data_IF_065678007748
#
_entry.id   IF_065678007748
#
_cell.length_a   1.000
_cell.length_b   1.000
_cell.length_c   1.000
_cell.angle_alpha   90.00
_cell.angle_beta   90.00
_cell.angle_gamma   90.00
#
_symmetry.space_group_name_H-M   'P 1'
#
loop_
_entity.id
_entity.type
_entity.pdbx_description
1 polymer ?
#
# COMPACT_ATOMS: atom_id res chain seq x y z
N UNK A 1 -2.86 16.05 13.64
CA UNK A 1 -2.68 15.85 12.13
C UNK A 1 -2.37 16.76 11.05
N UNK A 2 -0.89 17.33 11.26
CA UNK A 2 0.04 18.11 10.65
C UNK A 2 1.19 17.71 9.72
N UNK A 3 1.36 16.54 9.77
CA UNK A 3 2.46 16.29 9.17
C UNK A 3 2.57 16.38 7.32
N UNK A 4 1.64 15.99 7.27
CA UNK A 4 1.07 15.75 5.30
C UNK A 4 1.69 17.60 5.37
N UNK A 5 0.99 18.62 5.67
CA UNK A 5 1.49 19.64 5.41
C UNK A 5 2.66 20.18 5.30
N UNK A 6 3.87 19.72 6.79
CA UNK A 6 4.69 20.20 6.80
C UNK A 6 6.19 19.10 5.84
N UNK A 7 5.63 18.34 5.44
CA UNK A 7 6.34 17.67 4.39
C UNK A 7 6.18 17.91 3.28
N UNK A 8 5.03 18.37 2.74
CA UNK A 8 4.90 19.41 1.33
C UNK A 8 6.10 20.41 0.96
N UNK A 9 5.70 21.53 2.42
CA UNK A 9 6.81 22.17 2.89
C UNK A 9 8.56 22.07 2.37
N UNK A 10 8.98 20.79 3.05
CA UNK A 10 9.93 20.04 2.59
C UNK A 10 10.49 19.93 1.55
N UNK A 11 9.14 19.30 0.85
CA UNK A 11 9.23 18.58 -0.57
C UNK A 11 9.96 19.89 -1.37
N UNK A 12 8.96 20.75 -1.32
CA UNK A 12 9.00 21.72 -2.09
C UNK A 12 10.63 23.22 -2.03
N UNK A 13 10.93 22.62 -0.47
CA UNK A 13 12.41 23.44 -0.41
C UNK A 13 13.60 22.67 -0.40
N UNK A 14 13.33 21.10 -1.47
CA UNK A 14 14.22 20.34 -1.72
C UNK A 14 14.32 20.61 -3.11
N UNK A 15 13.36 21.41 -3.55
CA UNK A 15 13.90 21.83 -5.08
C UNK A 15 13.43 20.17 -6.17
N UNK A 16 13.63 19.01 -5.38
CA UNK A 16 13.76 17.74 -6.68
C UNK A 16 12.29 17.76 -7.34
N UNK A 17 12.31 18.08 -8.67
CA UNK A 17 11.46 17.67 -9.55
C UNK A 17 10.55 16.07 -9.63
N UNK A 18 11.27 15.05 -8.91
CA UNK A 18 10.52 13.69 -9.14
C UNK A 18 9.69 13.68 -8.06
N UNK A 19 9.58 14.82 -6.95
CA UNK A 19 8.61 14.64 -5.96
C UNK A 19 7.46 15.44 -6.45
N UNK A 20 7.57 16.29 -7.60
CA UNK A 20 6.69 16.63 -8.15
C UNK A 20 5.33 15.62 -8.53
N UNK A 21 6.00 14.98 -9.05
CA UNK A 21 4.89 13.50 -9.85
C UNK A 21 3.87 12.93 -7.87
N UNK A 22 4.75 12.80 -7.30
CA UNK A 22 4.44 11.83 -5.41
C UNK A 22 3.49 13.18 -5.26
N UNK A 23 4.03 14.47 -4.66
CA UNK A 23 2.91 15.44 -4.46
C UNK A 23 1.72 15.33 -5.12
N UNK A 24 1.73 15.57 -6.37
CA UNK A 24 0.27 15.50 -7.33
C UNK A 24 -0.19 14.35 -7.12
N UNK A 25 -0.04 13.22 -6.98
CA UNK A 25 -0.27 12.09 -6.83
C UNK A 25 -0.99 11.87 -4.95
N UNK A 26 -0.62 12.92 -4.57
CA UNK A 26 -1.15 12.85 -3.02
C UNK A 26 -2.17 14.01 -2.73
N UNK A 27 -2.16 14.69 -3.72
CA UNK A 27 -3.37 16.12 -3.62
C UNK A 27 -4.65 15.62 -4.22
N UNK A 28 -3.89 14.30 -5.15
CA UNK A 28 -5.27 13.58 -5.71
C UNK A 28 -5.95 12.90 -4.96
N UNK A 29 -5.28 12.22 -3.97
CA UNK A 29 -5.73 11.00 -2.98
C UNK A 29 -6.11 11.51 -1.80
N UNK A 30 -5.91 12.99 -1.58
CA UNK A 30 -5.95 13.52 -0.39
C UNK A 30 -6.69 13.17 0.83
N UNK A 31 -8.12 13.55 0.44
CA UNK A 31 -9.15 12.48 1.40
C UNK A 31 -9.58 11.01 1.33
N UNK A 32 -9.09 10.23 0.63
CA UNK A 32 -8.34 8.92 1.19
C UNK A 32 -7.41 8.90 2.16
N UNK A 33 -6.19 9.47 1.64
CA UNK A 33 -4.93 9.41 2.53
C UNK A 33 -5.71 9.93 3.97
N UNK A 34 -6.42 11.00 4.12
CA UNK A 34 -6.77 11.41 5.51
C UNK A 34 -8.04 10.35 6.50
N UNK A 35 -8.96 9.82 5.57
CA UNK A 35 -9.87 9.48 6.15
C UNK A 35 -9.05 7.92 6.31
N UNK A 36 -8.05 7.03 5.69
CA UNK A 36 -7.34 5.90 6.57
C UNK A 36 -6.66 6.66 7.74
N UNK A 37 -6.07 7.79 7.78
CA UNK A 37 -5.41 7.95 9.18
C UNK A 37 -6.81 8.38 10.56
N UNK A 38 -8.17 8.71 9.55
CA UNK A 38 -9.17 9.27 11.00
C UNK A 38 -9.69 7.68 11.49
N UNK A 39 -10.02 6.78 10.30
CA UNK A 39 -10.45 5.68 10.93
C UNK A 39 -9.53 4.67 11.67
N UNK A 40 -8.54 5.03 11.88
CA UNK A 40 -7.26 4.66 12.77
C UNK A 40 -6.99 2.81 12.01
N UNK A 41 -7.87 2.87 10.87
CA UNK A 41 -7.43 1.40 10.14
C UNK A 41 -6.12 1.09 9.95
N UNK A 42 -5.05 0.12 10.37
CA UNK A 42 -3.86 -0.20 10.84
C UNK A 42 -3.66 -0.80 9.14
N UNK A 43 -2.81 -0.88 8.48
CA UNK A 43 -2.21 -1.56 7.04
C UNK A 43 -1.91 -2.89 7.53
N UNK A 44 -1.49 -3.18 8.91
CA UNK A 44 -1.19 -4.43 9.27
C UNK A 44 -1.79 -5.52 9.21
N UNK A 45 -2.93 -5.60 8.93
CA UNK A 45 -3.77 -7.04 8.46
C UNK A 45 -3.37 -6.81 7.20
N UNK A 46 -3.65 -5.97 5.90
CA UNK A 46 -3.37 -5.88 4.66
C UNK A 46 -1.48 -6.23 4.39
N UNK A 47 -1.19 -5.91 5.24
CA UNK A 47 0.57 -5.95 5.29
C UNK A 47 1.00 -7.57 5.39
N UNK A 48 -0.09 -8.36 6.50
CA UNK A 48 0.61 -9.26 6.99
C UNK A 48 -0.56 -10.94 5.81
N UNK A 49 -1.11 -10.38 5.15
CA UNK A 49 -1.73 -11.13 4.46
C UNK A 49 -0.88 -10.72 2.80
N UNK A 50 -0.59 -9.59 2.11
CA UNK A 50 0.47 -9.68 0.92
C UNK A 50 1.56 -10.78 1.66
N UNK A 51 2.55 -10.74 2.80
CA UNK A 51 3.52 -11.52 3.18
C UNK A 51 3.61 -12.57 2.88
N UNK A 52 2.03 -13.19 3.76
CA UNK A 52 1.41 -14.51 3.58
C UNK A 52 1.15 -15.15 2.03
N UNK A 53 0.53 -14.06 1.22
CA UNK A 53 1.06 -14.27 -0.41
C UNK A 53 2.13 -14.68 -0.68
N UNK A 54 2.83 -13.86 -0.38
CA UNK A 54 4.11 -13.63 -1.10
C UNK A 54 4.98 -14.90 -0.70
N UNK A 55 4.82 -15.56 0.40
CA UNK A 55 5.60 -16.70 1.06
C UNK A 55 4.88 -17.94 0.88
N UNK A 56 3.83 -17.94 0.57
CA UNK A 56 2.75 -18.58 -0.90
C UNK A 56 3.25 -19.25 -1.98
N UNK A 57 3.59 -17.92 -2.77
CA UNK A 57 4.03 -17.65 -3.88
C UNK A 57 5.83 -18.63 -4.13
N UNK A 58 6.93 -18.03 -3.14
CA UNK A 58 7.86 -18.61 -3.01
C UNK A 58 7.89 -19.74 -2.97
N UNK A 59 7.51 -20.90 -1.90
CA UNK A 59 6.84 -21.87 -1.84
C UNK A 59 6.41 -22.93 -2.65
N UNK A 60 5.35 -22.59 -3.58
CA UNK A 60 4.76 -22.99 -5.29
C UNK A 60 6.39 -22.44 -6.18
N UNK A 61 7.30 -22.10 -6.20
CA UNK A 61 8.12 -21.52 -6.89
C UNK A 61 7.46 -20.83 -8.33
N UNK A 62 6.17 -20.15 -7.87
CA UNK A 62 5.39 -19.23 -8.80
C UNK A 62 3.74 -19.61 -8.74
N UNK A 63 3.16 -19.14 -9.61
CA UNK A 63 2.01 -19.67 -9.93
C UNK A 63 1.29 -19.99 -11.27
N UNK A 64 1.69 -21.44 -11.24
CA UNK A 64 1.43 -21.72 -13.05
C UNK A 64 -0.25 -21.86 -13.44
N UNK A 65 -1.00 -22.31 -12.21
CA UNK A 65 -2.36 -22.39 -12.52
C UNK A 65 -3.21 -20.89 -11.31
N UNK A 66 -3.52 -20.29 -12.19
CA UNK A 66 -4.21 -19.19 -11.57
C UNK A 66 -5.78 -19.44 -10.49
N UNK A 67 -6.16 -20.31 -11.18
CA UNK A 67 -7.85 -21.09 -10.47
C UNK A 67 -7.38 -21.59 -9.30
N UNK A 68 -6.29 -22.48 -9.69
CA UNK A 68 -6.06 -23.30 -8.85
C UNK A 68 -5.44 -22.68 -7.02
N UNK A 69 -4.68 -21.59 -7.43
CA UNK A 69 -3.93 -21.19 -6.86
C UNK A 69 -4.82 -19.81 -5.75
N UNK A 70 -5.90 -19.41 -6.60
CA UNK A 70 -7.03 -18.52 -6.14
C UNK A 70 -7.58 -19.45 -4.88
N UNK A 71 -8.04 -21.13 -5.50
CA UNK A 71 -8.79 -21.81 -4.51
C UNK A 71 -8.29 -22.20 -3.37
N UNK A 72 -6.61 -22.58 -3.71
CA UNK A 72 -5.91 -22.47 -1.85
C UNK A 72 -5.58 -21.28 -1.39
N UNK A 73 -5.59 -20.29 -1.78
CA UNK A 73 -5.83 -19.13 -0.96
C UNK A 73 -6.79 -18.84 -0.32
N UNK A 74 -7.89 -19.02 -1.13
CA UNK A 74 -9.52 -18.84 0.05
C UNK A 74 -9.11 -19.58 0.95
N UNK A 75 -8.73 -21.36 0.80
CA UNK A 75 -9.03 -22.77 1.58
C UNK A 75 -8.13 -22.11 3.00
N UNK A 76 -6.66 -21.66 2.34
CA UNK A 76 -5.75 -21.80 3.63
C UNK A 76 -6.33 -19.94 4.59
N UNK A 77 -6.61 -18.66 3.62
CA UNK A 77 -6.30 -17.48 4.36
C UNK A 77 -7.70 -17.19 4.31
N UNK A 78 -9.17 -17.24 3.88
CA UNK A 78 -10.34 -17.20 4.80
C UNK A 78 -10.85 -17.66 6.12
#
# INVERSE_FOLDING_TARGET
MVLIPHWFKEVEESGFKTFNTLTRTIILNYDNILNYFNARSTNAAAESFNAKIKNFRLQLRGVRDKSFFLFRLSKLFA
#
